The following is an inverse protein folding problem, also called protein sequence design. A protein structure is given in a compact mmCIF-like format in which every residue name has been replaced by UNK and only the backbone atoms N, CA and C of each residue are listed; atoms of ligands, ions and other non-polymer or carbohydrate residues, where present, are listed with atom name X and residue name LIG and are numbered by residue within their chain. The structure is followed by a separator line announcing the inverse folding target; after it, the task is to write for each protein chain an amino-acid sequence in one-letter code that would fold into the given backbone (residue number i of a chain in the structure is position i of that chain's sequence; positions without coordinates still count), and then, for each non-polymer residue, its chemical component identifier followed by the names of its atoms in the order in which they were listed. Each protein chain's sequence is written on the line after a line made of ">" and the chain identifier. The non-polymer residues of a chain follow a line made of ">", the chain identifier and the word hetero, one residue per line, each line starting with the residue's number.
data_IF_629480887783
#
_entry.id   IF_629480887783
#
_cell.length_a   1.000
_cell.length_b   1.000
_cell.length_c   1.000
_cell.angle_alpha   90.00
_cell.angle_beta   90.00
_cell.angle_gamma   90.00
#
_symmetry.space_group_name_H-M   'P 1'
#
loop_
_entity.id
_entity.type
_entity.pdbx_description
1 polymer ?
#
# COMPACT_ATOMS: atom_id res chain seq x y z
N UNK A 1 20.42 -18.82 19.07
CA UNK A 1 19.06 -19.65 19.42
C UNK A 1 17.23 -19.01 19.20
N UNK A 2 17.21 -17.88 18.56
CA UNK A 2 16.14 -17.27 18.89
C UNK A 2 15.81 -16.41 17.61
N UNK A 3 16.13 -16.89 15.76
CA UNK A 3 15.66 -16.58 14.84
C UNK A 3 15.18 -17.25 13.99
N UNK A 4 14.95 -18.59 14.57
CA UNK A 4 14.32 -19.77 13.97
C UNK A 4 12.74 -19.30 13.60
N UNK A 5 12.01 -18.71 14.14
CA UNK A 5 10.09 -18.27 14.26
C UNK A 5 10.30 -17.55 12.80
N UNK A 6 11.56 -16.88 13.16
CA UNK A 6 11.31 -15.88 11.58
C UNK A 6 11.59 -16.43 10.56
N UNK A 7 12.02 -17.22 10.17
CA UNK A 7 12.80 -17.96 8.70
C UNK A 7 11.46 -18.21 8.03
N UNK A 8 10.36 -18.96 8.74
CA UNK A 8 9.29 -19.78 7.86
C UNK A 8 8.36 -18.16 7.39
N UNK A 9 8.56 -17.38 8.36
CA UNK A 9 7.51 -15.90 7.38
C UNK A 9 8.54 -15.12 6.82
N UNK A 10 9.75 -15.25 6.86
CA UNK A 10 10.39 -14.66 5.30
C UNK A 10 10.46 -15.59 4.19
N UNK A 11 10.07 -16.99 4.53
CA UNK A 11 10.39 -17.60 3.07
C UNK A 11 8.72 -17.25 2.71
N UNK A 12 7.67 -17.32 3.56
CA UNK A 12 6.76 -16.63 2.80
C UNK A 12 6.57 -15.40 2.31
N UNK A 13 6.96 -14.48 2.93
CA UNK A 13 7.37 -12.51 2.55
C UNK A 13 7.69 -12.99 0.96
N UNK A 14 8.93 -13.61 0.68
CA UNK A 14 9.93 -13.58 -0.06
C UNK A 14 9.24 -14.38 -1.20
N UNK A 15 8.16 -15.36 -1.22
CA UNK A 15 7.82 -16.17 -2.64
C UNK A 15 6.12 -15.15 -2.74
N UNK A 16 5.28 -14.24 -1.73
CA UNK A 16 4.76 -13.97 -2.13
C UNK A 16 4.66 -12.54 -2.94
N UNK A 17 4.19 -12.66 -3.69
CA UNK A 17 4.36 -11.46 -5.02
C UNK A 17 3.25 -10.13 -4.47
N UNK A 18 2.57 -10.40 -3.48
CA UNK A 18 1.31 -8.83 -3.04
C UNK A 18 2.68 -8.42 -2.43
N UNK A 19 2.98 -9.19 -1.20
CA UNK A 19 4.09 -8.66 -0.52
C UNK A 19 5.05 -7.58 -1.13
N UNK A 20 5.99 -8.02 -1.81
CA UNK A 20 6.95 -7.73 -2.88
C UNK A 20 6.44 -6.85 -3.64
N UNK A 21 5.45 -6.65 -4.17
CA UNK A 21 4.52 -5.37 -4.60
C UNK A 21 3.92 -4.36 -3.70
N UNK A 22 4.11 -4.47 -2.72
CA UNK A 22 3.81 -3.19 -1.54
C UNK A 22 5.33 -3.13 -0.95
N UNK A 23 5.99 -3.42 -1.06
CA UNK A 23 7.26 -3.31 -0.41
C UNK A 23 8.31 -2.10 -1.64
N UNK A 24 7.68 -2.27 -3.44
CA UNK A 24 8.35 -2.10 -4.32
C UNK A 24 7.63 -0.25 -4.17
N UNK A 25 5.99 -0.82 -3.75
CA UNK A 25 5.05 0.72 -4.26
C UNK A 25 5.09 1.44 -2.90
N UNK A 26 5.86 0.98 -1.44
CA UNK A 26 6.63 2.25 -0.36
C UNK A 26 7.69 2.84 -0.68
N UNK A 27 9.01 1.92 -1.45
CA UNK A 27 9.72 2.37 -2.00
C UNK A 27 9.69 3.90 -3.13
N UNK A 28 8.70 3.45 -4.13
CA UNK A 28 8.25 4.70 -4.92
C UNK A 28 7.90 5.74 -4.27
N UNK A 29 6.65 5.47 -3.47
CA UNK A 29 6.45 6.32 -2.81
C UNK A 29 6.79 7.66 -1.92
N UNK A 30 8.14 6.80 -1.47
CA UNK A 30 9.60 7.40 -1.05
C UNK A 30 10.13 8.01 -1.74
N UNK A 31 10.26 7.73 -2.82
CA UNK A 31 11.13 8.38 -3.73
C UNK A 31 10.87 9.35 -4.72
N UNK A 32 9.46 9.42 -4.82
CA UNK A 32 8.79 10.50 -5.62
C UNK A 32 8.26 11.71 -4.45
N UNK A 33 7.74 11.19 -2.86
CA UNK A 33 7.73 12.06 -1.72
C UNK A 33 9.17 12.64 -1.51
N UNK A 34 10.26 11.99 -1.72
CA UNK A 34 11.76 12.90 -1.57
C UNK A 34 11.64 14.17 -2.61
N UNK A 35 11.56 13.55 -3.60
CA UNK A 35 11.86 14.33 -4.91
C UNK A 35 11.00 15.43 -4.78
N UNK A 36 9.48 15.26 -4.33
CA UNK A 36 8.86 16.39 -4.06
C UNK A 36 9.34 17.65 -2.77
N UNK A 37 9.41 16.86 -1.92
CA UNK A 37 10.34 17.76 -0.53
C UNK A 37 11.68 18.78 -1.24
N UNK A 38 12.46 17.91 -2.21
CA UNK A 38 13.40 18.55 -2.34
C UNK A 38 13.13 19.62 -3.32
N UNK A 39 12.12 19.68 -4.29
CA UNK A 39 11.86 20.72 -5.47
C UNK A 39 11.27 21.77 -4.65
N UNK A 40 9.78 21.36 -3.41
CA UNK A 40 9.35 22.52 -2.82
C UNK A 40 9.81 22.81 -1.71
N UNK A 41 11.38 22.52 -1.32
CA UNK A 41 11.82 22.87 0.00
C UNK A 41 11.88 22.65 1.31
N UNK A 42 10.05 22.00 1.34
CA UNK A 42 9.81 21.89 2.63
C UNK A 42 9.21 20.11 2.72
N UNK A 43 9.48 19.77 4.11
CA UNK A 43 9.39 18.60 4.51
C UNK A 43 7.76 18.13 4.53
N UNK A 44 7.37 17.19 3.32
CA UNK A 44 6.05 16.88 3.02
C UNK A 44 5.84 15.76 4.01
N UNK A 45 4.55 15.18 4.20
CA UNK A 45 4.08 13.93 4.80
C UNK A 45 4.38 13.13 4.46
N UNK A 46 4.77 12.58 3.21
CA UNK A 46 5.21 11.84 2.52
C UNK A 46 6.52 11.29 2.44
N UNK A 47 7.57 12.00 3.29
CA UNK A 47 9.02 12.30 3.91
C UNK A 47 9.23 12.70 5.52
N UNK A 48 8.26 12.97 5.52
CA UNK A 48 8.15 13.35 6.83
C UNK A 48 7.63 12.08 8.07
N UNK A 49 8.59 12.46 9.42
CA UNK A 49 8.32 11.31 10.79
C UNK A 49 7.29 10.78 10.62
N UNK A 50 5.73 11.04 10.33
CA UNK A 50 4.78 10.77 9.79
C UNK A 50 4.75 9.44 8.88
N UNK A 51 5.13 10.07 7.96
CA UNK A 51 5.40 9.90 6.39
C UNK A 51 6.27 8.14 6.75
N UNK A 52 7.29 8.14 7.19
CA UNK A 52 8.02 6.91 7.89
C UNK A 52 7.33 6.03 8.93
N UNK A 53 6.39 6.61 9.86
CA UNK A 53 5.88 6.12 10.91
C UNK A 53 5.03 5.42 9.95
N UNK A 54 4.16 5.79 9.15
CA UNK A 54 3.24 5.37 8.35
C UNK A 54 3.69 3.78 7.57
N UNK A 55 4.76 4.22 6.78
CA UNK A 55 5.53 3.37 6.16
C UNK A 55 5.42 1.94 7.11
N UNK A 56 6.40 2.17 8.10
CA UNK A 56 7.00 1.02 8.94
C UNK A 56 5.81 0.47 9.34
N UNK A 57 5.01 1.42 9.79
CA UNK A 57 3.41 0.37 10.43
C UNK A 57 2.92 -0.38 9.45
N UNK A 58 2.38 0.28 7.97
CA UNK A 58 2.56 -0.61 7.04
C UNK A 58 3.28 -2.40 7.26
N UNK A 59 4.16 -1.88 6.81
CA UNK A 59 5.28 -2.81 6.89
C UNK A 59 5.91 -4.15 8.21
N UNK A 60 5.13 -3.64 9.22
CA UNK A 60 5.12 -4.12 10.52
C UNK A 60 4.15 -5.22 10.72
N UNK A 61 2.94 -4.55 10.12
CA UNK A 61 1.22 -4.92 9.98
C UNK A 61 1.21 -6.43 9.25
N UNK A 62 1.71 -5.89 7.99
CA UNK A 62 2.21 -7.29 7.30
C UNK A 62 2.99 -8.01 7.88
N UNK A 63 3.95 -8.01 8.37
CA UNK A 63 4.56 -8.93 9.54
C UNK A 63 3.83 -9.97 10.08
N UNK A 64 3.25 -9.12 11.39
CA UNK A 64 2.40 -9.64 12.35
C UNK A 64 0.85 -10.28 11.10
N UNK A 65 0.40 -10.24 10.55
CA UNK A 65 -0.52 -10.81 9.69
C UNK A 65 -0.04 -12.00 9.30
N UNK A 66 1.21 -12.39 8.61
CA UNK A 66 1.67 -13.48 8.45
C UNK A 66 1.97 -14.47 9.58
N UNK A 67 1.82 -14.14 10.66
CA UNK A 67 1.61 -14.88 11.82
C UNK A 67 0.30 -15.14 12.50
N UNK A 68 -1.00 -14.20 11.90
CA UNK A 68 -1.90 -15.14 11.89
C UNK A 68 -2.18 -15.71 10.77
N UNK A 69 -2.04 -15.35 9.63
CA UNK A 69 -2.01 -16.46 8.59
C UNK A 69 -1.63 -18.03 8.51
N UNK A 70 -0.17 -17.96 9.70
CA UNK A 70 0.58 -19.22 10.07
C UNK A 70 -0.09 -19.83 10.65
N UNK A 71 -1.16 -18.89 12.14
CA UNK A 71 -1.95 -19.86 12.94
C UNK A 71 -3.26 -20.13 12.85
N UNK A 72 -3.68 -19.32 12.06
CA UNK A 72 -5.47 -19.34 11.39
C UNK A 72 -5.31 -19.23 10.50
N UNK A 73 -5.52 -20.25 9.08
CA UNK A 73 -5.36 -19.76 7.88
C UNK A 73 -6.59 -19.81 7.60
N UNK A 74 -6.96 -18.46 7.05
CA UNK A 74 -8.53 -18.06 6.87
C UNK A 74 -7.99 -18.10 5.21
N UNK A 75 -9.08 -18.39 4.26
CA UNK A 75 -9.65 -17.85 3.31
C UNK A 75 -10.29 -16.36 2.65
N UNK A 76 -9.70 -15.87 2.56
CA UNK A 76 -10.94 -14.29 2.42
C UNK A 76 -11.45 -13.82 0.88
N UNK A 77 -10.87 -14.77 -0.07
CA UNK A 77 -11.80 -14.66 -1.18
C UNK A 77 -13.12 -14.40 -1.31
N UNK A 78 -13.99 -14.20 -0.61
CA UNK A 78 -15.24 -14.21 -0.59
C UNK A 78 -15.44 -12.27 -0.52
N UNK A 79 -14.53 -11.47 -0.30
CA UNK A 79 -14.49 -10.27 -0.09
C UNK A 79 -13.68 -9.60 -1.75
N UNK A 80 -12.86 -10.64 -2.00
CA UNK A 80 -12.76 -9.93 -3.30
C UNK A 80 -14.41 -9.98 -4.52
N UNK A 81 -14.05 -8.91 -5.34
CA UNK A 81 -15.53 -9.05 -6.65
C UNK A 81 -14.90 -10.28 -7.25
N UNK A 82 -15.83 -11.03 -7.78
CA UNK A 82 -16.05 -11.87 -8.86
C UNK A 82 -15.38 -11.69 -10.49
N UNK A 83 -15.43 -10.20 -10.66
CA UNK A 83 -14.58 -10.09 -11.87
C UNK A 83 -13.06 -9.65 -11.50
N UNK A 84 -13.01 -9.27 -10.26
CA UNK A 84 -11.36 -9.23 -10.64
C UNK A 84 -10.57 -10.75 -10.14
N UNK A 85 -11.33 -11.51 -9.27
CA UNK A 85 -10.97 -12.97 -8.84
C UNK A 85 -10.40 -13.77 -10.90
N UNK A 86 -10.96 -13.13 -11.66
CA UNK A 86 -11.05 -13.85 -13.01
C UNK A 86 -9.83 -13.26 -13.41
N UNK A 87 -9.24 -12.06 -13.50
CA UNK A 87 -8.04 -11.31 -13.74
C UNK A 87 -6.69 -11.21 -13.27
N UNK A 88 -7.12 -11.75 -11.76
CA UNK A 88 -5.66 -11.94 -11.34
C UNK A 88 -5.48 -13.43 -10.98
N UNK A 89 -6.48 -14.82 -11.44
CA UNK A 89 -6.42 -16.25 -10.89
C UNK A 89 -5.95 -16.63 -9.26
N UNK A 90 -6.86 -15.89 -8.47
CA UNK A 90 -6.60 -15.79 -7.13
C UNK A 90 -7.53 -17.06 -6.51
N UNK A 91 -6.60 -18.09 -6.44
CA UNK A 91 -7.39 -19.46 -6.00
C UNK A 91 -8.30 -19.42 -4.61
N UNK A 92 -7.38 -18.71 -3.79
CA UNK A 92 -7.13 -17.79 -2.50
C UNK A 92 -6.50 -17.16 -2.04
N UNK A 93 -7.02 -16.38 -1.05
CA UNK A 93 -6.24 -15.12 -0.74
C UNK A 93 -6.12 -15.12 1.02
N UNK A 94 -4.79 -15.39 1.46
CA UNK A 94 -4.90 -15.06 3.11
C UNK A 94 -5.27 -13.47 3.57
N UNK A 95 -5.37 -13.83 4.71
CA UNK A 95 -5.23 -12.51 5.83
C UNK A 95 -4.11 -11.06 5.28
N UNK A 96 -3.22 -11.47 5.23
CA UNK A 96 -2.33 -10.91 4.91
C UNK A 96 -2.06 -10.62 3.33
N UNK A 97 -2.24 -10.96 2.39
CA UNK A 97 -2.78 -10.91 0.79
C UNK A 97 -3.51 -9.97 1.11
N UNK A 98 -4.70 -9.99 1.88
CA UNK A 98 -6.09 -9.00 1.50
C UNK A 98 -5.44 -7.69 2.03
N UNK A 99 -5.16 -7.66 2.67
CA UNK A 99 -4.54 -6.62 3.46
C UNK A 99 -3.19 -5.33 2.52
N UNK A 100 -2.83 -6.47 1.98
CA UNK A 100 -1.37 -6.26 0.68
C UNK A 100 -1.78 -5.49 -0.32
N UNK A 101 -3.14 -6.29 -0.64
CA UNK A 101 -4.13 -5.56 -2.06
C UNK A 101 -4.04 -3.80 -1.24
N UNK A 102 -5.27 -4.17 -0.06
CA UNK A 102 -5.84 -2.73 0.40
C UNK A 102 -4.33 -1.60 0.59
N UNK A 103 -3.34 -2.44 0.71
CA UNK A 103 -1.75 -1.52 1.11
C UNK A 103 -1.63 -0.73 -0.64
N UNK A 104 -1.31 -2.03 -1.36
CA UNK A 104 -0.78 -1.55 -3.15
C UNK A 104 -2.02 -0.33 -3.43
N UNK A 105 -3.55 -0.27 -3.12
CA UNK A 105 -4.29 0.40 -3.78
C UNK A 105 -3.67 1.96 -2.90
N UNK A 106 -4.08 1.78 -1.11
CA UNK A 106 -3.37 3.17 -0.57
C UNK A 106 -1.57 4.06 -1.54
N UNK A 107 -1.23 3.07 -1.46
CA UNK A 107 0.14 3.48 -1.96
C UNK A 107 0.31 3.77 -3.50
N UNK A 108 -0.45 3.08 -4.47
CA UNK A 108 -0.85 4.02 -5.41
C UNK A 108 -1.63 5.18 -5.79
N UNK A 109 -1.95 5.29 -4.59
CA UNK A 109 -2.89 6.44 -4.67
C UNK A 109 -1.83 7.84 -4.45
N UNK A 110 -1.07 7.32 -3.15
CA UNK A 110 -0.01 8.27 -3.02
C UNK A 110 1.21 8.41 -3.50
N UNK A 111 1.73 7.64 -4.49
CA UNK A 111 2.74 7.60 -5.32
C UNK A 111 1.60 8.96 -6.44
N UNK A 112 0.47 8.77 -6.69
CA UNK A 112 -0.11 9.17 -7.89
C UNK A 112 -0.21 11.05 -7.16
N UNK A 113 -0.79 10.59 -6.20
CA UNK A 113 -0.61 12.61 -5.38
C UNK A 113 1.23 12.93 -5.43
N UNK A 114 1.76 12.42 -4.95
CA UNK A 114 3.20 12.70 -4.88
C UNK A 114 3.78 13.49 -6.54
N UNK A 115 3.25 12.18 -7.44
CA UNK A 115 3.72 12.68 -8.86
C UNK A 115 3.27 13.73 -9.25
N UNK A 116 1.64 14.00 -9.04
CA UNK A 116 0.86 15.15 -9.39
C UNK A 116 1.89 16.66 -8.99
N UNK A 117 1.87 16.36 -7.69
CA UNK A 117 2.39 17.68 -6.57
C UNK A 117 3.88 18.31 -7.13
N UNK A 118 4.44 17.11 -7.66
CA UNK A 118 5.66 17.12 -8.25
C UNK A 118 5.94 17.81 -9.64
N UNK A 119 4.85 17.63 -10.76
CA UNK A 119 4.42 18.43 -11.91
C UNK A 119 4.67 17.63 -13.01
N UNK A 120 4.11 16.14 -12.45
CA UNK A 120 4.57 15.31 -13.91
C UNK A 120 3.25 15.22 -14.23
N UNK A 121 2.75 15.12 -15.66
CA UNK A 121 1.98 15.07 -16.57
C UNK A 121 0.80 14.35 -15.87
N UNK A 122 0.61 13.63 -14.98
CA UNK A 122 -0.43 12.60 -14.43
C UNK A 122 -1.36 13.50 -13.65
N UNK A 123 -1.69 14.52 -13.78
CA UNK A 123 -2.62 15.73 -13.05
C UNK A 123 -4.30 15.20 -13.62
N UNK A 124 -4.43 14.65 -14.86
CA UNK A 124 -5.92 14.60 -15.30
C UNK A 124 -6.09 12.71 -14.82
N UNK A 125 -5.29 11.74 -15.03
CA UNK A 125 -5.56 11.20 -13.97
C UNK A 125 -6.11 11.15 -12.69
N UNK A 126 -5.21 11.97 -11.86
CA UNK A 126 -5.45 12.37 -10.83
C UNK A 126 -6.78 13.00 -10.48
N UNK A 127 -7.36 13.68 -10.51
CA UNK A 127 -8.27 14.48 -10.80
C UNK A 127 -9.35 13.57 -11.28
N UNK A 128 -9.60 12.19 -12.39
CA UNK A 128 -10.47 11.78 -12.56
C UNK A 128 -10.73 10.66 -10.94
N UNK A 129 -9.33 10.19 -10.58
CA UNK A 129 -9.44 9.10 -9.54
C UNK A 129 -9.98 9.93 -8.36
N UNK A 130 -10.01 11.33 -7.72
CA UNK A 130 -10.07 12.14 -7.18
C UNK A 130 -11.58 12.19 -7.20
N UNK A 131 -12.06 12.55 -8.42
CA UNK A 131 -13.52 12.77 -8.61
C UNK A 131 -14.39 11.21 -8.74
N UNK A 132 -13.87 9.72 -8.63
CA UNK A 132 -14.50 8.74 -8.86
C UNK A 132 -14.55 8.55 -7.08
N UNK A 133 -13.62 8.21 -6.40
CA UNK A 133 -13.69 8.40 -5.31
C UNK A 133 -14.68 8.91 -4.52
N UNK A 134 -14.50 10.72 -4.81
CA UNK A 134 -15.94 11.40 -3.74
C UNK A 134 -17.05 10.63 -4.54
N UNK A 135 -16.89 10.02 -5.77
CA UNK A 135 -18.17 10.00 -6.19
C UNK A 135 -19.25 8.41 -5.33
N UNK A 136 -17.99 7.85 -5.31
CA UNK A 136 -18.47 6.29 -4.71
C UNK A 136 -17.90 6.45 -3.43
N UNK A 137 -17.22 7.14 -2.45
CA UNK A 137 -16.61 6.48 -1.31
C UNK A 137 -17.89 7.86 -0.39
N UNK A 138 -18.23 8.67 -0.75
CA UNK A 138 -19.43 9.72 0.16
C UNK A 138 -18.88 10.15 1.41
N UNK A 139 -17.37 9.75 2.04
CA UNK A 139 -17.00 10.46 3.22
C UNK A 139 -15.49 11.34 2.14
N UNK A 140 -14.88 12.65 2.84
CA UNK A 140 -13.90 12.62 1.91
C UNK A 140 -13.14 11.77 2.74
N UNK A 141 -12.23 11.02 1.68
CA UNK A 141 -10.97 10.16 2.30
C UNK A 141 -9.82 11.52 2.08
N UNK A 142 -9.94 12.17 3.27
CA UNK A 142 -8.82 12.96 3.96
C UNK A 142 -7.68 12.56 3.45
N UNK A 143 -7.06 12.17 2.61
CA UNK A 143 -5.93 11.73 1.89
C UNK A 143 -5.24 13.16 2.37
N UNK A 144 -4.99 13.20 3.62
CA UNK A 144 -4.14 14.29 4.36
C UNK A 144 -3.66 15.31 3.97
N UNK A 145 -4.85 16.34 3.17
CA UNK A 145 -3.59 17.59 2.83
C UNK A 145 -3.74 18.26 4.35
N UNK A 146 -3.13 17.94 5.38
CA UNK A 146 -2.39 18.53 6.22
C UNK A 146 -0.89 19.21 5.60
N UNK A 147 -1.53 20.00 5.80
CA UNK A 147 -0.29 21.22 5.19
C UNK A 147 1.17 20.80 5.85
#
# INVERSE_FOLDING_TARGET
>A
MHFDIFRPVFVVMRGNTLFQLVVIMIVMDVLFGSLRAAKDRAFNSSVGIDGGIRKVGMLLSLVCLVFVDILCPVNLIGFIPEAFRGYIHLQDITVMEFFALLYIVYEVLSVLKNMTLSGLPVRRVWITVKAFLKKNTGEFIEVEDKE
#
